data_IF_585531387296
#
_entry.id   IF_585531387296
#
_cell.length_a   1.000
_cell.length_b   1.000
_cell.length_c   1.000
_cell.angle_alpha   90.00
_cell.angle_beta   90.00
_cell.angle_gamma   90.00
#
_symmetry.space_group_name_H-M   'P 1'
#
loop_
_entity.id
_entity.type
_entity.pdbx_description
1 polymer ?
#
# COMPACT_ATOMS: atom_id res chain seq x y z
N UNK A 1 11.37 75.11 -12.64
CA UNK A 1 11.54 73.51 -12.94
C UNK A 1 12.09 73.41 -11.59
N UNK A 2 11.34 72.33 -10.61
CA UNK A 2 11.37 71.76 -9.11
C UNK A 2 10.66 70.51 -8.77
N UNK A 3 10.71 69.85 -8.76
CA UNK A 3 10.98 69.80 -6.65
C UNK A 3 12.16 68.51 -6.63
N UNK A 4 13.55 68.38 -6.16
CA UNK A 4 13.51 67.77 -4.47
C UNK A 4 13.47 66.65 -3.71
N UNK A 5 14.27 66.49 -3.47
CA UNK A 5 14.53 64.86 -2.83
C UNK A 5 13.64 64.81 -1.60
N UNK A 6 13.33 63.39 -0.95
CA UNK A 6 13.94 63.23 0.66
C UNK A 6 13.99 61.84 0.56
N UNK A 7 14.94 61.08 1.48
CA UNK A 7 14.98 59.71 2.17
C UNK A 7 13.86 59.11 2.33
N UNK A 8 14.33 57.75 1.77
CA UNK A 8 14.61 56.58 3.35
C UNK A 8 15.18 55.71 3.46
N UNK A 9 15.90 55.64 4.76
CA UNK A 9 17.32 54.55 5.08
C UNK A 9 16.82 53.20 4.95
N UNK A 10 17.46 51.89 5.40
CA UNK A 10 17.85 51.08 5.78
C UNK A 10 17.77 49.97 5.36
N UNK A 11 19.05 49.76 4.86
CA UNK A 11 19.98 48.13 5.14
C UNK A 11 21.13 48.01 4.25
N UNK A 12 22.71 48.18 5.00
CA UNK A 12 24.06 48.16 4.39
C UNK A 12 24.11 46.56 4.20
N UNK A 13 24.57 45.92 3.43
CA UNK A 13 25.39 44.59 3.64
C UNK A 13 25.98 44.26 4.43
N UNK A 14 26.30 43.44 4.68
CA UNK A 14 27.70 42.66 5.71
C UNK A 14 28.67 42.00 4.51
N UNK A 15 29.70 42.18 5.27
CA UNK A 15 31.33 42.22 4.23
C UNK A 15 31.35 40.45 4.09
N UNK A 16 32.32 39.66 3.30
CA UNK A 16 32.78 38.35 3.32
C UNK A 16 33.59 37.88 4.06
N UNK A 17 33.89 36.33 4.27
CA UNK A 17 34.27 35.77 4.78
C UNK A 17 35.55 35.44 5.01
N UNK A 18 36.58 35.77 6.01
CA UNK A 18 38.26 35.90 5.85
C UNK A 18 38.67 34.86 6.73
N UNK A 19 39.82 33.96 6.98
CA UNK A 19 40.17 32.68 8.33
C UNK A 19 41.56 33.29 8.39
N UNK A 20 42.06 33.55 9.69
CA UNK A 20 43.01 32.94 9.97
C UNK A 20 43.00 32.24 11.06
N UNK A 21 43.66 30.45 11.32
CA UNK A 21 44.56 30.21 12.43
C UNK A 21 44.87 30.96 13.51
N UNK A 22 45.36 30.62 14.66
CA UNK A 22 45.78 28.74 15.32
C UNK A 22 45.08 28.71 16.73
N UNK A 23 45.73 28.17 17.99
CA UNK A 23 45.54 27.32 18.64
C UNK A 23 44.58 27.40 19.95
N UNK A 24 45.01 26.31 21.05
CA UNK A 24 45.33 25.19 21.32
C UNK A 24 44.29 24.44 22.91
N UNK A 25 44.67 23.25 23.16
CA UNK A 25 44.48 22.31 24.53
C UNK A 25 43.10 22.05 24.60
N UNK A 26 42.95 20.79 24.30
CA UNK A 26 42.40 19.84 25.62
C UNK A 26 42.92 19.41 26.70
N UNK A 27 41.95 19.17 28.31
CA UNK A 27 40.69 19.13 28.12
C UNK A 27 39.73 19.15 29.07
N UNK A 28 38.48 19.09 28.57
CA UNK A 28 37.53 18.86 29.72
C UNK A 28 36.45 17.90 29.32
N UNK A 29 35.43 17.46 30.11
CA UNK A 29 34.29 16.79 29.76
C UNK A 29 32.90 17.29 30.26
N UNK A 30 32.35 17.70 28.62
CA UNK A 30 31.24 18.35 28.54
C UNK A 30 30.37 16.50 27.91
N UNK A 31 29.35 16.33 28.60
CA UNK A 31 28.52 14.91 28.61
C UNK A 31 27.26 15.66 28.30
N UNK A 32 26.75 16.65 26.64
CA UNK A 32 25.73 16.83 26.68
C UNK A 32 25.41 16.95 25.74
N UNK A 33 24.65 15.69 24.97
CA UNK A 33 23.46 15.45 23.62
C UNK A 33 24.08 15.84 22.53
N UNK A 34 24.47 15.68 21.55
CA UNK A 34 24.19 15.63 20.44
C UNK A 34 23.40 14.76 19.35
N UNK A 35 23.23 14.75 18.36
CA UNK A 35 22.17 13.50 17.99
C UNK A 35 22.91 12.09 17.11
N UNK A 36 24.29 12.91 16.67
CA UNK A 36 25.31 11.80 15.94
C UNK A 36 25.85 11.16 16.84
N UNK A 37 25.90 10.76 17.71
CA UNK A 37 26.24 9.50 18.83
C UNK A 37 25.34 8.43 18.77
N UNK A 38 24.52 8.28 18.37
CA UNK A 38 22.85 6.81 17.86
C UNK A 38 23.58 5.94 16.97
N UNK A 39 24.47 6.31 16.26
CA UNK A 39 24.45 5.20 14.85
C UNK A 39 25.87 4.55 14.94
N UNK A 40 26.04 4.07 16.38
CA UNK A 40 27.73 3.18 16.42
C UNK A 40 27.26 2.06 16.94
N UNK A 41 25.93 1.63 17.41
CA UNK A 41 25.71 0.59 18.14
C UNK A 41 24.97 -0.41 16.86
N UNK A 42 25.29 -0.10 15.55
CA UNK A 42 24.80 -0.97 14.70
C UNK A 42 26.03 -1.92 14.11
N UNK A 43 27.37 -1.79 14.67
CA UNK A 43 28.29 -2.35 14.04
C UNK A 43 29.51 -3.46 14.75
N UNK A 44 29.54 -4.14 14.20
CA UNK A 44 29.66 -6.07 14.54
C UNK A 44 28.54 -7.09 14.99
N UNK A 45 27.99 -7.24 14.29
CA UNK A 45 27.65 -8.30 14.55
C UNK A 45 28.49 -9.16 12.97
N UNK A 46 29.74 -9.78 13.19
CA UNK A 46 30.85 -9.83 12.34
C UNK A 46 30.60 -11.67 11.68
N UNK A 47 29.46 -11.77 11.13
CA UNK A 47 29.17 -13.33 10.69
C UNK A 47 28.67 -12.77 8.92
N UNK A 48 29.82 -12.04 8.45
CA UNK A 48 29.04 -11.97 6.89
C UNK A 48 29.64 -12.49 6.04
N UNK A 49 30.11 -13.59 6.14
CA UNK A 49 31.02 -14.48 5.15
C UNK A 49 29.57 -14.63 3.99
N UNK A 50 30.00 -13.68 2.93
CA UNK A 50 29.48 -14.33 1.62
C UNK A 50 28.63 -12.58 1.15
N UNK A 51 29.39 -12.47 0.28
CA UNK A 51 28.63 -11.20 -0.69
C UNK A 51 27.58 -11.56 -1.47
N UNK A 52 26.11 -11.88 -1.19
CA UNK A 52 25.27 -12.39 -1.37
C UNK A 52 24.40 -11.02 -2.72
N UNK A 53 24.39 -11.33 -3.86
CA UNK A 53 24.30 -10.76 -5.09
C UNK A 53 22.83 -10.18 -4.67
N UNK A 54 22.02 -8.79 -4.98
CA UNK A 54 20.99 -8.32 -4.99
C UNK A 54 19.53 -9.39 -5.76
N UNK A 55 20.30 -10.09 -6.56
CA UNK A 55 19.30 -11.11 -7.24
C UNK A 55 19.20 -12.49 -6.18
N UNK A 56 20.59 -12.80 -5.26
CA UNK A 56 20.43 -13.42 -4.41
C UNK A 56 19.80 -13.35 -3.06
N UNK A 57 19.69 -12.20 -3.17
CA UNK A 57 19.02 -11.89 -1.72
C UNK A 57 17.55 -11.62 -1.89
N UNK A 58 16.95 -11.29 -3.49
CA UNK A 58 15.75 -11.71 -3.51
C UNK A 58 14.85 -12.81 -3.61
N UNK A 59 16.12 -13.82 -4.35
CA UNK A 59 15.73 -15.15 -4.20
C UNK A 59 15.65 -15.69 -3.05
N UNK A 60 16.22 -15.50 -1.92
CA UNK A 60 15.86 -15.96 -0.77
C UNK A 60 14.64 -15.24 -0.03
N UNK A 61 14.34 -13.85 -0.20
CA UNK A 61 13.63 -13.18 0.73
C UNK A 61 12.03 -13.31 -0.13
N UNK A 62 12.10 -13.76 -1.37
CA UNK A 62 11.17 -13.54 -2.15
C UNK A 62 10.81 -15.02 -3.34
N UNK A 63 10.22 -16.10 -2.73
CA UNK A 63 10.06 -17.10 -3.28
C UNK A 63 9.43 -17.03 -4.69
N UNK A 64 8.45 -15.87 -4.82
CA UNK A 64 7.80 -15.67 -6.27
C UNK A 64 8.25 -15.31 -7.42
N UNK A 65 9.36 -14.30 -6.96
CA UNK A 65 9.90 -13.81 -7.83
C UNK A 65 11.33 -14.97 -8.70
N UNK A 66 11.47 -15.85 -7.82
CA UNK A 66 12.21 -16.33 -8.58
C UNK A 66 12.20 -17.46 -9.96
N UNK A 67 12.62 -16.63 -10.77
CA UNK A 67 12.45 -16.89 -12.43
C UNK A 67 12.70 -18.63 -12.58
N UNK A 68 14.09 -19.01 -11.74
CA UNK A 68 14.54 -20.84 -11.55
C UNK A 68 13.43 -21.86 -10.84
N UNK A 69 12.76 -21.82 -10.49
CA UNK A 69 11.73 -22.46 -9.64
C UNK A 69 10.71 -22.80 -10.95
N UNK A 70 10.46 -24.08 -10.60
CA UNK A 70 9.52 -25.20 -11.36
C UNK A 70 7.90 -24.83 -11.00
N UNK A 71 7.21 -24.29 -10.13
CA UNK A 71 6.22 -23.62 -9.63
C UNK A 71 5.63 -22.41 -10.43
N UNK A 72 5.15 -22.55 -11.14
CA UNK A 72 5.12 -21.38 -12.84
C UNK A 72 4.24 -19.93 -12.54
N UNK A 73 3.59 -19.71 -13.03
CA UNK A 73 2.18 -18.76 -13.44
C UNK A 73 1.82 -18.99 -12.18
N UNK A 74 0.85 -17.83 -11.78
CA UNK A 74 0.21 -17.70 -10.36
C UNK A 74 -0.74 -19.17 -10.37
N UNK A 75 -0.28 -20.10 -9.38
CA UNK A 75 -1.47 -21.32 -9.18
C UNK A 75 -3.46 -20.58 -9.50
N UNK A 76 -3.40 -21.75 -10.45
CA UNK A 76 -4.91 -21.62 -10.63
C UNK A 76 -5.94 -20.84 -9.00
N UNK A 77 -6.57 -19.94 -9.42
CA UNK A 77 -7.60 -19.36 -8.53
C UNK A 77 -8.80 -20.24 -8.55
N UNK A 78 -9.46 -20.93 -7.85
CA UNK A 78 -10.76 -22.03 -7.85
C UNK A 78 -12.09 -21.66 -7.20
N UNK A 79 -12.64 -20.90 -7.63
CA UNK A 79 -14.13 -20.19 -7.45
C UNK A 79 -15.14 -21.10 -7.56
N UNK A 80 -15.58 -21.84 -6.30
CA UNK A 80 -16.85 -22.53 -5.92
C UNK A 80 -17.85 -21.62 -5.77
N UNK A 81 -19.36 -22.08 -5.91
CA UNK A 81 -20.21 -21.66 -5.78
C UNK A 81 -20.75 -21.87 -4.11
N UNK A 82 -20.80 -21.27 -2.91
CA UNK A 82 -21.27 -21.18 -1.40
C UNK A 82 -22.53 -21.98 -1.33
N UNK A 83 -22.72 -22.82 -0.36
CA UNK A 83 -23.89 -23.73 -0.49
C UNK A 83 -25.31 -22.53 0.25
N UNK A 84 -26.20 -22.59 -0.28
CA UNK A 84 -27.44 -22.16 0.76
C UNK A 84 -27.43 -22.27 2.20
N UNK A 85 -27.52 -20.97 2.89
CA UNK A 85 -28.07 -19.82 2.64
C UNK A 85 -27.57 -18.41 1.68
N UNK A 86 -26.14 -18.76 1.89
CA UNK A 86 -25.41 -17.46 1.52
C UNK A 86 -25.00 -17.42 -0.12
N UNK A 87 -24.95 -18.61 -0.69
CA UNK A 87 -25.30 -18.08 -2.24
C UNK A 87 -26.78 -17.08 -2.36
N UNK A 88 -27.99 -17.31 -1.73
CA UNK A 88 -29.14 -16.88 -1.76
C UNK A 88 -29.32 -15.36 -1.36
N UNK A 89 -28.44 -14.81 -0.66
CA UNK A 89 -28.16 -13.21 0.21
C UNK A 89 -28.53 -12.23 -0.53
N UNK A 90 -27.98 -12.11 -1.63
CA UNK A 90 -28.03 -11.35 -2.45
C UNK A 90 -29.18 -11.54 -3.57
N UNK A 91 -30.43 -12.29 -3.42
CA UNK A 91 -31.56 -12.80 -4.39
C UNK A 91 -32.58 -12.19 -2.94
N UNK A 92 -32.35 -12.77 -1.62
CA UNK A 92 -33.19 -12.61 -0.58
C UNK A 92 -33.15 -11.37 0.09
N UNK A 93 -32.28 -10.90 0.45
CA UNK A 93 -31.76 -9.41 0.77
C UNK A 93 -31.80 -8.53 -0.15
N UNK A 94 -32.94 -7.77 -0.94
CA UNK A 94 -33.09 -7.20 -1.74
C UNK A 94 -32.37 -5.67 -1.69
N UNK A 95 -32.90 -5.59 -0.37
CA UNK A 95 -32.29 -4.33 0.49
C UNK A 95 -30.33 -4.15 0.18
N UNK A 96 -29.51 -4.75 0.52
CA UNK A 96 -28.19 -5.30 0.74
C UNK A 96 -28.04 -5.28 -0.68
N UNK A 97 -29.01 -5.67 -1.70
CA UNK A 97 -28.49 -5.95 -2.94
C UNK A 97 -28.80 -4.42 -3.74
N UNK A 98 -29.54 -3.76 -3.58
CA UNK A 98 -30.18 -2.53 -4.15
C UNK A 98 -28.66 -1.64 -3.58
N UNK A 99 -28.53 -1.27 -2.04
CA UNK A 99 -27.35 -0.70 -1.36
C UNK A 99 -26.33 -0.86 -2.24
N UNK A 100 -25.64 -2.45 -2.55
CA UNK A 100 -24.28 -2.39 -3.16
C UNK A 100 -24.38 -2.44 -4.61
N UNK A 101 -25.56 -2.01 -5.17
CA UNK A 101 -25.92 -1.09 -6.60
C UNK A 101 -25.90 -0.24 -6.52
N UNK A 102 -26.09 0.63 -5.59
CA UNK A 102 -26.07 2.30 -5.53
C UNK A 102 -24.92 2.66 -4.82
N UNK A 103 -24.08 1.86 -4.38
CA UNK A 103 -22.59 2.28 -3.89
C UNK A 103 -21.82 2.02 -5.73
N UNK A 104 -21.76 1.22 -6.54
CA UNK A 104 -20.72 0.44 -7.81
C UNK A 104 -21.45 1.85 -8.41
N UNK A 105 -22.67 1.63 -8.45
CA UNK A 105 -23.34 3.14 -9.49
C UNK A 105 -22.69 4.46 -9.35
N UNK A 106 -21.71 4.75 -8.27
CA UNK A 106 -20.94 5.87 -8.39
C UNK A 106 -19.59 5.91 -8.62
N UNK A 107 -18.86 4.51 -8.95
CA UNK A 107 -17.57 4.62 -8.81
C UNK A 107 -17.48 3.87 -10.64
N UNK A 108 -18.42 3.47 -11.41
CA UNK A 108 -18.28 2.49 -11.86
C UNK A 108 -19.33 2.56 -13.35
N UNK A 109 -19.62 2.41 -14.52
CA UNK A 109 -20.75 2.63 -15.14
C UNK A 109 -21.29 0.63 -15.43
N UNK A 110 -22.63 0.56 -15.44
CA UNK A 110 -23.27 -0.43 -15.87
C UNK A 110 -23.01 -0.92 -17.01
N UNK A 111 -22.83 -2.29 -17.40
CA UNK A 111 -23.50 -2.78 -16.55
C UNK A 111 -22.30 -3.95 -15.84
N UNK A 112 -22.38 -4.67 -14.40
CA UNK A 112 -21.65 -5.30 -13.76
C UNK A 112 -22.71 -6.40 -13.17
N UNK A 113 -22.15 -8.01 -12.96
CA UNK A 113 -22.71 -9.13 -12.44
C UNK A 113 -21.78 -9.36 -11.04
N UNK A 114 -22.77 -9.54 -10.15
CA UNK A 114 -22.49 -9.82 -8.60
C UNK A 114 -22.78 -11.39 -7.84
N UNK A 115 -21.78 -11.79 -7.35
CA UNK A 115 -21.98 -13.01 -6.51
C UNK A 115 -21.40 -13.61 -6.10
N UNK A 116 -21.72 -14.41 -4.64
CA UNK A 116 -20.89 -14.83 -3.60
C UNK A 116 -20.33 -16.11 -4.38
N UNK A 117 -19.12 -16.38 -3.66
CA UNK A 117 -18.21 -17.18 -4.06
C UNK A 117 -17.67 -17.78 -3.17
N UNK A 118 -16.96 -19.19 -2.90
CA UNK A 118 -15.95 -19.07 -2.18
C UNK A 118 -14.55 -19.36 -2.97
N UNK A 119 -13.81 -18.54 -2.36
CA UNK A 119 -12.26 -18.75 -3.41
C UNK A 119 -11.40 -19.40 -2.49
N UNK A 120 -10.15 -20.26 -3.09
CA UNK A 120 -9.41 -20.76 -2.84
C UNK A 120 -8.15 -20.93 -4.00
N UNK A 121 -6.85 -20.61 -3.09
CA UNK A 121 -5.98 -20.91 -4.40
C UNK A 121 -4.74 -21.76 -4.32
N UNK A 122 -5.06 -22.94 -4.15
CA UNK A 122 -4.46 -24.45 -3.12
C UNK A 122 -3.11 -24.45 -3.68
N UNK A 123 -2.16 -24.69 -2.92
CA UNK A 123 -0.91 -25.15 -3.57
C UNK A 123 0.20 -23.55 -3.38
N UNK A 124 -0.74 -22.39 -2.99
CA UNK A 124 -0.26 -21.65 -2.11
C UNK A 124 0.52 -21.39 -0.71
N UNK A 125 1.51 -21.41 -0.94
CA UNK A 125 2.06 -21.38 0.91
C UNK A 125 1.36 -20.80 2.07
N UNK A 126 0.99 -21.08 2.96
CA UNK A 126 0.33 -20.47 4.09
C UNK A 126 -1.11 -21.19 4.06
N UNK A 127 -2.17 -20.32 3.86
CA UNK A 127 -3.69 -20.59 3.82
C UNK A 127 -4.13 -20.78 2.43
N UNK A 128 -3.12 -21.12 1.29
CA UNK A 128 -3.81 -20.98 0.30
C UNK A 128 -5.02 -22.22 0.11
N UNK A 129 -5.14 -23.53 0.62
CA UNK A 129 -6.22 -24.01 0.49
C UNK A 129 -7.21 -23.91 1.02
N UNK A 130 -7.71 -22.71 1.98
CA UNK A 130 -8.66 -21.93 2.59
C UNK A 130 -9.06 -21.26 2.07
N UNK A 131 -10.33 -22.17 1.78
CA UNK A 131 -11.78 -21.35 1.77
C UNK A 131 -12.15 -19.72 2.11
N UNK A 132 -12.23 -18.95 1.52
CA UNK A 132 -12.37 -17.71 2.00
C UNK A 132 -13.77 -17.59 1.05
N UNK A 133 -14.69 -16.65 1.67
CA UNK A 133 -15.88 -16.32 1.25
C UNK A 133 -15.65 -14.80 0.46
N UNK A 134 -16.31 -14.53 -0.83
CA UNK A 134 -15.97 -13.63 -1.58
C UNK A 134 -17.03 -13.13 -1.87
N UNK A 135 -17.35 -11.76 -1.87
CA UNK A 135 -18.36 -10.90 -2.96
C UNK A 135 -17.65 -10.58 -4.12
N UNK A 136 -17.82 -11.54 -5.26
CA UNK A 136 -17.19 -10.99 -6.49
C UNK A 136 -17.73 -10.45 -7.46
N UNK A 137 -17.72 -9.40 -8.39
CA UNK A 137 -18.35 -8.15 -8.91
C UNK A 137 -17.54 -8.32 -10.35
N UNK A 138 -18.15 -8.20 -11.07
CA UNK A 138 -17.32 -8.29 -12.59
C UNK A 138 -17.95 -6.90 -12.90
N UNK A 139 -17.13 -6.24 -13.62
CA UNK A 139 -17.65 -5.06 -14.47
C UNK A 139 -17.20 -4.72 -15.52
N UNK A 140 -18.16 -4.38 -16.63
CA UNK A 140 -18.00 -4.74 -18.26
C UNK A 140 -17.50 -3.37 -18.58
N UNK A 141 -16.09 -2.97 -18.69
CA UNK A 141 -15.46 -1.99 -18.93
C UNK A 141 -14.93 -1.86 -20.40
N UNK A 142 -15.92 -1.33 -21.37
CA UNK A 142 -15.12 -0.38 -22.90
C UNK A 142 -13.55 0.26 -22.39
N UNK A 143 -12.94 -0.16 -23.62
CA UNK A 143 -11.55 0.22 -23.46
C UNK A 143 -11.28 1.44 -23.14
N UNK A 144 -12.61 2.60 -23.57
CA UNK A 144 -11.55 3.98 -23.07
C UNK A 144 -12.41 4.26 -21.74
N UNK A 145 -12.70 3.31 -21.20
CA UNK A 145 -13.40 4.04 -19.92
C UNK A 145 -11.98 4.43 -18.78
N UNK A 146 -11.70 5.34 -18.45
CA UNK A 146 -10.88 5.70 -17.31
C UNK A 146 -10.44 4.69 -16.59
N UNK A 147 -9.77 4.39 -15.77
CA UNK A 147 -9.57 3.53 -14.25
C UNK A 147 -10.51 3.96 -13.12
N UNK A 148 -11.61 3.27 -13.20
CA UNK A 148 -12.27 3.97 -12.25
C UNK A 148 -11.81 3.31 -10.55
N UNK A 149 -12.51 4.52 -9.69
CA UNK A 149 -12.51 4.23 -8.27
C UNK A 149 -12.22 2.59 -7.61
N UNK A 150 -11.40 2.14 -8.25
CA UNK A 150 -11.47 0.32 -7.68
C UNK A 150 -11.70 0.71 -6.18
N UNK A 151 -10.26 1.01 -5.55
CA UNK A 151 -10.18 1.28 -3.96
C UNK A 151 -11.05 1.78 -3.51
N UNK A 152 -11.64 2.81 -3.64
CA UNK A 152 -12.80 3.62 -2.37
C UNK A 152 -14.29 2.45 -3.14
N UNK A 153 -14.64 2.31 -4.10
CA UNK A 153 -15.54 0.97 -4.07
C UNK A 153 -15.97 -0.19 -3.39
N UNK A 154 -14.39 -1.09 -3.86
CA UNK A 154 -14.20 -1.93 -2.98
C UNK A 154 -14.23 -2.17 -1.28
N UNK A 155 -13.77 -0.86 -1.01
CA UNK A 155 -14.21 -0.34 0.65
C UNK A 155 -15.47 0.05 0.89
N UNK A 156 -16.49 0.82 0.34
CA UNK A 156 -17.62 0.84 0.43
C UNK A 156 -18.28 -0.05 0.71
N UNK A 157 -17.94 -1.13 0.00
CA UNK A 157 -18.91 -2.11 -0.59
C UNK A 157 -18.59 -3.46 0.63
N UNK A 158 -17.51 -3.26 0.77
CA UNK A 158 -16.84 -3.97 2.32
C UNK A 158 -17.46 -3.58 3.53
N UNK A 159 -17.56 -2.55 3.78
CA UNK A 159 -18.05 -1.56 4.97
C UNK A 159 -19.38 -2.12 5.32
N UNK A 160 -19.95 -2.29 4.05
CA UNK A 160 -21.52 -2.22 3.78
C UNK A 160 -21.74 -4.02 4.14
N UNK A 161 -20.92 -5.02 3.56
CA UNK A 161 -20.77 -6.02 4.01
C UNK A 161 -20.95 -6.46 5.77
N UNK A 162 -19.62 -6.03 6.14
CA UNK A 162 -19.73 -5.21 7.71
C UNK A 162 -20.95 -4.81 8.44
N UNK A 163 -21.51 -3.91 8.11
CA UNK A 163 -22.61 -3.15 8.83
C UNK A 163 -23.83 -4.80 8.74
N UNK A 164 -24.01 -5.67 7.42
CA UNK A 164 -24.61 -6.43 7.60
C UNK A 164 -24.28 -7.97 8.27
N UNK A 165 -23.52 -7.88 9.03
CA UNK A 165 -22.79 -8.96 9.71
C UNK A 165 -21.90 -9.98 8.69
N UNK A 166 -21.09 -9.47 7.98
CA UNK A 166 -20.61 -10.42 6.62
C UNK A 166 -18.69 -10.06 6.85
N UNK A 167 -18.58 -10.26 8.15
CA UNK A 167 -17.15 -9.73 8.48
C UNK A 167 -15.79 -10.87 7.87
N UNK A 168 -16.46 -11.52 7.81
CA UNK A 168 -14.95 -12.58 6.72
C UNK A 168 -15.42 -13.16 5.56
N UNK A 169 -16.21 -11.86 4.73
CA UNK A 169 -17.01 -12.07 3.74
C UNK A 169 -15.81 -11.40 2.89
N UNK A 170 -15.09 -11.08 1.85
CA UNK A 170 -13.83 -10.85 0.98
C UNK A 170 -14.47 -9.32 -0.10
N UNK A 171 -14.44 -8.47 -0.31
CA UNK A 171 -15.13 -8.22 -1.99
C UNK A 171 -13.94 -8.28 -3.06
N UNK A 172 -14.20 -8.80 -4.03
CA UNK A 172 -13.38 -8.46 -5.08
C UNK A 172 -13.54 -7.85 -5.97
N UNK A 173 -13.24 -6.96 -7.15
CA UNK A 173 -13.84 -5.97 -8.55
C UNK A 173 -12.87 -6.23 -8.90
#
# INVERSE_FOLDING_TARGET
>A
MSEQSREFPGYRPLPPLGAPETPPTSPQRDLTGSPNKRRSFLQLTDDSEGEMSIEAFIYRSDDYRSSTMRVPLPLPLYLEKPQAPVSDLLHNNSKLRQEIFAQLHRHFVDPYVMQFVLQSKPGYPGQGDQEVLALHIQVDMPDDAGRGEWSPAKRAVQSLLEDYGLTDAEVEI
#
